data_IF_245738414706
#
_entry.id   IF_245738414706
#
_cell.length_a   1.000
_cell.length_b   1.000
_cell.length_c   1.000
_cell.angle_alpha   90.00
_cell.angle_beta   90.00
_cell.angle_gamma   90.00
#
_symmetry.space_group_name_H-M   'P 1'
#
loop_
_entity.id
_entity.type
_entity.pdbx_description
1 polymer ?
#
# COMPACT_ATOMS: atom_id res chain seq x y z
N UNK A 1 -9.83 -8.21 -15.79
CA UNK A 1 -9.05 -7.21 -16.80
C UNK A 1 -7.92 -7.23 -16.48
N UNK A 2 -7.05 -6.66 -17.03
CA UNK A 2 -5.62 -6.08 -16.69
C UNK A 2 -5.12 -4.84 -15.93
N UNK A 3 -4.30 -5.13 -14.40
CA UNK A 3 -4.79 -4.12 -13.70
C UNK A 3 -3.14 -2.89 -13.97
N UNK A 4 -2.83 -1.94 -13.70
CA UNK A 4 -2.09 -1.31 -13.99
C UNK A 4 -1.57 -0.20 -12.50
N UNK A 5 -1.73 -1.31 -11.25
CA UNK A 5 -1.27 -0.92 -10.40
C UNK A 5 -1.77 -1.79 -9.44
N UNK A 6 -0.24 -1.99 -8.14
CA UNK A 6 -0.62 -2.83 -6.86
C UNK A 6 -0.75 -1.70 -6.29
N UNK A 7 -2.58 -2.44 -5.06
CA UNK A 7 -2.67 -1.32 -3.95
C UNK A 7 -2.53 -2.13 -2.43
N UNK A 8 -1.76 -1.90 -1.44
CA UNK A 8 -1.81 -2.26 -0.47
C UNK A 8 -2.60 -1.66 0.23
N UNK A 9 -3.59 -1.90 1.03
CA UNK A 9 -4.28 -1.48 2.62
C UNK A 9 -3.85 -1.89 3.68
N UNK A 10 -3.21 -0.67 4.14
CA UNK A 10 -2.92 -1.08 6.09
C UNK A 10 -3.88 -0.57 7.12
N UNK A 11 -4.70 -1.62 7.43
CA UNK A 11 -5.74 -1.37 8.47
C UNK A 11 -5.02 -2.19 9.88
N UNK A 12 -5.09 -0.96 10.84
CA UNK A 12 -4.96 -1.13 11.71
C UNK A 12 -6.19 -1.68 12.33
N UNK A 13 -5.34 -3.22 13.57
CA UNK A 13 -5.85 -3.65 14.69
C UNK A 13 -6.35 -2.66 15.95
N UNK A 14 -6.89 -2.64 17.20
CA UNK A 14 -6.91 -1.98 18.24
C UNK A 14 -5.07 -1.98 18.60
N UNK A 15 -5.66 -0.79 19.17
CA UNK A 15 -4.14 -0.07 19.97
C UNK A 15 -3.08 0.38 18.85
N UNK A 16 -3.21 0.08 17.83
CA UNK A 16 -2.24 0.34 16.83
C UNK A 16 -1.91 1.95 16.19
N UNK A 17 -0.95 2.71 16.77
CA UNK A 17 -0.31 3.64 16.73
C UNK A 17 -0.66 4.03 14.79
N UNK A 18 -0.39 5.23 14.51
CA UNK A 18 -0.38 6.57 13.15
C UNK A 18 1.27 5.60 13.05
N UNK A 19 2.21 6.29 14.24
CA UNK A 19 3.83 5.74 13.93
C UNK A 19 3.87 4.14 13.87
N UNK A 20 3.22 3.37 14.33
CA UNK A 20 3.13 1.93 13.65
C UNK A 20 2.65 1.64 12.12
N UNK A 21 1.92 2.55 11.66
CA UNK A 21 0.83 2.35 10.68
C UNK A 21 2.34 2.52 9.52
N UNK A 22 2.70 3.75 10.12
CA UNK A 22 4.59 4.58 9.45
C UNK A 22 5.44 4.02 9.35
N UNK A 23 5.88 3.09 9.87
CA UNK A 23 6.61 1.66 10.15
C UNK A 23 6.46 1.06 9.00
N UNK A 24 5.58 0.39 9.39
CA UNK A 24 5.26 -0.49 7.82
C UNK A 24 5.16 -0.13 6.93
N UNK A 25 4.22 1.28 6.53
CA UNK A 25 3.97 2.08 5.18
C UNK A 25 5.67 2.00 4.44
N UNK A 26 6.82 2.62 5.58
CA UNK A 26 8.43 2.60 4.82
C UNK A 26 9.05 1.18 4.54
N UNK A 27 8.20 0.22 5.52
CA UNK A 27 9.11 -1.36 5.66
C UNK A 27 8.73 -2.20 4.04
N UNK A 28 7.30 -1.03 3.40
CA UNK A 28 6.47 -1.94 1.97
C UNK A 28 7.41 -0.93 1.30
N UNK A 29 7.99 0.44 1.22
CA UNK A 29 8.11 1.51 0.62
C UNK A 29 10.03 0.54 0.24
N UNK A 30 10.50 0.04 1.23
CA UNK A 30 12.25 -0.26 1.14
C UNK A 30 12.05 -1.41 -0.01
N UNK A 31 10.87 -2.50 0.77
CA UNK A 31 10.81 -3.65 -0.02
C UNK A 31 10.34 -3.54 -2.14
N UNK A 32 9.57 -2.06 -1.84
CA UNK A 32 9.38 -1.67 -3.45
C UNK A 32 10.51 -0.94 -4.41
N UNK A 33 11.28 0.24 -3.28
CA UNK A 33 12.48 0.16 -3.98
C UNK A 33 13.41 -0.72 -4.39
N UNK A 34 13.63 -1.78 -3.66
CA UNK A 34 14.57 -2.89 -3.60
C UNK A 34 14.14 -3.48 -5.21
N UNK A 35 13.12 -3.57 -5.77
CA UNK A 35 12.80 -3.68 -6.89
C UNK A 35 12.48 -2.89 -8.23
N UNK A 36 12.92 -1.80 -7.64
CA UNK A 36 12.76 -0.45 -8.38
C UNK A 36 11.13 0.33 -8.92
N UNK A 37 10.36 0.24 -7.95
CA UNK A 37 9.05 -0.05 -8.09
C UNK A 37 8.59 1.46 -7.01
N UNK A 38 8.03 2.66 -7.08
CA UNK A 38 7.86 3.58 -6.61
C UNK A 38 6.45 3.68 -5.88
N UNK A 39 6.46 4.24 -4.39
CA UNK A 39 5.11 3.48 -3.96
C UNK A 39 4.84 5.35 -3.36
N UNK A 40 3.23 5.35 -3.75
CA UNK A 40 2.50 6.65 -3.26
C UNK A 40 1.91 6.25 -1.92
N UNK A 41 1.83 7.15 -0.81
CA UNK A 41 1.30 6.92 0.26
C UNK A 41 -0.06 7.76 0.17
N UNK A 42 -1.19 7.45 0.64
CA UNK A 42 -2.24 8.00 1.29
C UNK A 42 -2.49 7.76 2.66
N UNK A 43 -3.65 9.18 3.24
CA UNK A 43 -4.23 8.34 4.46
C UNK A 43 -5.47 7.96 4.05
N UNK A 44 -6.04 7.07 4.26
CA UNK A 44 -7.26 6.29 3.99
C UNK A 44 -8.51 6.87 4.27
N UNK A 45 -8.49 7.78 4.77
CA UNK A 45 -9.75 8.93 5.01
C UNK A 45 -10.79 7.84 6.19
N UNK A 46 -10.16 7.01 6.78
CA UNK A 46 -10.52 5.89 7.76
C UNK A 46 -9.88 5.83 9.18
N UNK A 47 -9.01 4.71 9.34
CA UNK A 47 -7.96 4.48 10.21
C UNK A 47 -6.34 4.26 9.85
N UNK A 48 -6.68 3.73 8.58
CA UNK A 48 -5.20 3.50 7.90
C UNK A 48 -4.67 4.33 6.74
N UNK A 49 -3.93 3.39 6.15
CA UNK A 49 -3.25 4.42 5.28
C UNK A 49 -3.25 3.10 3.88
N UNK A 50 -3.38 3.52 2.66
CA UNK A 50 -3.29 3.23 1.73
C UNK A 50 -1.78 3.33 0.81
N UNK A 51 -1.54 2.53 0.03
CA UNK A 51 -0.16 2.36 -0.70
C UNK A 51 -0.16 1.70 -1.58
N UNK A 52 -0.10 3.25 -3.18
CA UNK A 52 -0.41 2.56 -4.17
C UNK A 52 0.85 2.62 -5.11
N UNK A 53 1.17 1.69 -5.90
CA UNK A 53 2.04 0.85 -6.70
C UNK A 53 2.30 1.43 -8.26
N UNK A 54 2.82 1.93 -9.27
CA UNK A 54 2.46 1.76 -10.27
C UNK A 54 3.02 0.67 -11.62
N UNK A 55 2.12 0.52 -12.07
CA UNK A 55 2.75 -0.85 -12.93
C UNK A 55 3.10 -0.25 -14.28
N UNK A 56 4.30 -0.55 -15.10
CA UNK A 56 4.57 -0.12 -16.04
C UNK A 56 3.57 -0.05 -17.73
N UNK A 57 3.20 -1.53 -17.41
CA UNK A 57 2.44 -2.31 -18.10
C UNK A 57 1.27 -2.84 -17.30
N UNK A 58 -0.47 -3.13 -18.12
CA UNK A 58 -1.23 -3.79 -17.68
C UNK A 58 -0.47 -5.15 -17.64
N UNK A 59 -0.52 -5.89 -15.97
CA UNK A 59 -0.33 -6.91 -15.98
C UNK A 59 -1.85 -7.91 -15.69
N UNK A 60 -1.50 -8.94 -15.74
CA UNK A 60 -3.03 -9.57 -15.76
C UNK A 60 -3.24 -9.93 -14.37
N UNK A 61 -4.14 -9.51 -14.05
CA UNK A 61 -5.00 -9.48 -12.02
C UNK A 61 -4.52 -10.31 -11.31
N UNK A 62 -4.19 -11.65 -12.19
CA UNK A 62 -3.90 -12.67 -11.24
C UNK A 62 -2.31 -12.69 -10.96
N UNK A 63 -1.68 -12.18 -11.73
CA UNK A 63 0.02 -11.87 -11.31
C UNK A 63 0.38 -10.61 -10.26
N UNK A 64 -0.51 -9.70 -10.51
CA UNK A 64 -0.52 -8.10 -9.77
C UNK A 64 -0.98 -9.29 -8.68
N UNK A 65 -1.86 -10.10 -8.45
CA UNK A 65 -2.38 -10.57 -6.79
C UNK A 65 -1.31 -11.57 -6.43
N UNK A 66 -0.86 -11.86 -6.68
CA UNK A 66 0.33 -13.18 -6.60
C UNK A 66 1.43 -12.37 -5.89
N UNK A 67 2.38 -11.12 -6.53
CA UNK A 67 3.33 -10.01 -6.34
C UNK A 67 2.41 -9.45 -5.01
N UNK A 68 1.25 -8.84 -4.82
CA UNK A 68 1.36 -8.05 -3.87
C UNK A 68 0.96 -8.95 -2.23
N UNK A 69 0.39 -10.49 -2.57
CA UNK A 69 0.47 -11.83 -1.78
C UNK A 69 1.58 -11.88 -1.37
N UNK A 70 2.63 -12.01 -2.09
CA UNK A 70 4.31 -11.71 -1.65
C UNK A 70 5.09 -11.23 -0.63
N UNK A 71 4.72 -10.04 -1.30
CA UNK A 71 5.27 -8.85 -0.34
C UNK A 71 4.30 -8.79 1.24
N UNK A 72 2.87 -9.04 1.24
CA UNK A 72 2.64 -8.90 2.12
C UNK A 72 2.86 -9.92 3.40
N UNK A 73 3.30 -11.29 2.50
CA UNK A 73 3.84 -12.54 3.55
C UNK A 73 5.36 -12.29 3.92
N UNK A 74 5.84 -11.77 3.12
CA UNK A 74 7.08 -11.34 3.23
C UNK A 74 7.51 -10.29 4.97
N UNK A 75 6.62 -9.38 4.53
CA UNK A 75 6.49 -8.26 5.73
C UNK A 75 5.92 -9.12 7.19
N UNK A 76 4.85 -10.15 6.69
CA UNK A 76 4.44 -10.81 8.04
C UNK A 76 5.89 -11.95 8.68
N UNK A 77 6.54 -12.27 8.22
CA UNK A 77 7.82 -12.69 8.42
C UNK A 77 8.76 -11.88 9.02
N UNK A 78 8.87 -11.28 8.30
CA UNK A 78 10.14 -9.64 8.69
C UNK A 78 9.21 -9.00 9.76
N UNK A 79 8.18 -8.70 10.02
CA UNK A 79 7.45 -7.84 11.39
C UNK A 79 6.13 -8.87 11.85
N UNK A 80 6.63 -10.07 12.64
CA UNK A 80 5.65 -10.97 13.12
C UNK A 80 4.50 -10.16 14.28
N UNK A 81 5.47 -9.68 15.18
CA UNK A 81 4.82 -8.91 16.01
C UNK A 81 3.52 -7.72 15.63
N UNK A 82 3.95 -7.32 14.45
CA UNK A 82 3.07 -5.63 13.73
C UNK A 82 2.06 -6.11 12.65
N UNK A 83 2.86 -7.15 11.90
CA UNK A 83 2.26 -7.67 10.48
C UNK A 83 1.39 -8.75 10.75
N UNK A 84 0.38 -8.81 10.10
CA UNK A 84 -0.64 -9.97 9.71
C UNK A 84 -0.69 -9.79 8.37
N UNK A 85 -1.16 -11.19 7.25
CA UNK A 85 -0.93 -11.03 5.80
C UNK A 85 -3.02 -11.76 5.92
N UNK A 86 -3.76 -12.03 7.26
CA UNK A 86 -4.38 -13.19 7.40
C UNK A 86 -5.24 -12.10 7.49
N UNK A 87 -6.52 -12.31 7.04
CA UNK A 87 -7.93 -11.66 7.30
C UNK A 87 -8.78 -12.06 8.28
N UNK A 88 -7.81 -13.19 9.04
CA UNK A 88 -8.78 -13.68 10.47
C UNK A 88 -8.87 -12.80 11.46
N UNK A 89 -9.79 -11.80 12.30
CA UNK A 89 -9.92 -10.84 12.89
C UNK A 89 -9.55 -11.31 14.31
N UNK A 90 -9.50 -11.89 14.74
CA UNK A 90 -8.68 -12.92 16.11
C UNK A 90 -7.40 -12.59 16.22
N UNK A 91 -6.77 -12.80 15.08
CA UNK A 91 -5.39 -12.56 15.27
C UNK A 91 -4.48 -10.86 14.68
N UNK A 92 -5.72 -9.93 14.48
CA UNK A 92 -5.20 -8.64 14.19
C UNK A 92 -5.08 -7.97 15.51
N UNK A 93 -5.71 -8.16 16.76
CA UNK A 93 -5.22 -7.01 17.84
C UNK A 93 -3.63 -7.08 17.87
N UNK A 94 -3.62 -5.53 17.80
CA UNK A 94 -2.09 -5.12 18.24
C UNK A 94 -1.67 -4.90 16.70
N UNK A 95 -1.75 -5.48 16.02
CA UNK A 95 -1.72 -5.64 14.32
C UNK A 95 -1.99 -4.65 13.59
N UNK A 96 -1.65 -4.96 12.59
CA UNK A 96 -1.15 -3.92 11.38
C UNK A 96 -2.28 -5.21 10.03
N UNK A 97 -3.37 -5.05 9.20
CA UNK A 97 -3.33 -6.23 8.93
C UNK A 97 -3.22 -5.61 7.04
N UNK A 98 -2.18 -6.14 6.30
CA UNK A 98 -1.58 -6.26 5.69
C UNK A 98 -2.56 -6.32 4.00
N UNK A 99 -3.90 -5.38 3.53
CA UNK A 99 -4.60 -6.13 2.92
C UNK A 99 -4.31 -5.90 1.47
N UNK A 100 -3.80 -7.37 0.76
CA UNK A 100 -3.43 -7.42 -0.52
C UNK A 100 -4.47 -7.68 -1.51
N UNK A 101 -5.89 -8.26 -0.55
CA UNK A 101 -6.84 -8.56 -1.92
C UNK A 101 -7.57 -7.45 -2.77
N UNK A 102 -7.31 -6.22 -2.24
CA UNK A 102 -7.85 -5.49 -3.55
C UNK A 102 -7.21 -4.94 -4.87
N UNK A 103 -6.15 -6.12 -5.20
CA UNK A 103 -5.45 -6.66 -6.11
C UNK A 103 -6.26 -7.44 -6.99
N UNK A 104 -7.23 -8.47 -6.65
CA UNK A 104 -8.51 -9.27 -6.92
C UNK A 104 -9.07 -8.50 -7.97
N UNK A 105 -9.69 -8.72 -8.88
CA UNK A 105 -10.16 -8.39 -10.36
C UNK A 105 -11.79 -7.98 -9.78
N UNK A 106 -12.12 -8.96 -8.62
CA UNK A 106 -13.36 -8.71 -8.31
C UNK A 106 -13.91 -8.02 -7.33
N UNK A 107 -12.63 -7.55 -6.61
CA UNK A 107 -12.50 -6.28 -5.52
C UNK A 107 -12.76 -4.45 -6.07
N UNK A 108 -13.54 -3.96 -5.53
CA UNK A 108 -13.27 -2.25 -5.89
C UNK A 108 -12.29 -1.66 -4.86
N UNK A 109 -11.51 -0.57 -5.17
CA UNK A 109 -10.57 0.05 -4.63
C UNK A 109 -11.14 1.11 -4.03
N UNK A 110 -11.13 1.66 -3.11
CA UNK A 110 -11.58 3.33 -2.60
C UNK A 110 -10.95 4.28 -3.63
N UNK A 111 -11.69 5.22 -4.34
CA UNK A 111 -10.91 6.36 -5.10
C UNK A 111 -10.51 7.27 -3.98
N UNK A 112 -9.15 7.60 -4.24
CA UNK A 112 -8.38 8.77 -3.89
C UNK A 112 -9.97 10.01 -3.55
N UNK A 113 -9.68 10.75 -2.51
CA UNK A 113 -10.51 11.94 -2.07
C UNK A 113 -12.24 11.59 -1.72
N UNK A 114 -12.41 10.15 -1.50
CA UNK A 114 -13.58 9.61 -1.65
C UNK A 114 -14.35 10.04 0.21
N UNK A 115 -15.64 10.49 0.09
CA UNK A 115 -15.92 10.88 1.35
C UNK A 115 -16.26 9.97 1.85
N UNK A 116 -15.86 9.74 3.14
CA UNK A 116 -16.06 8.45 4.33
C UNK A 116 -17.56 8.94 4.73
N UNK A 117 -18.51 7.80 5.25
CA UNK A 117 -19.44 8.36 6.25
C UNK A 117 -19.35 8.43 7.83
N UNK A 118 -18.68 9.63 8.62
CA UNK A 118 -18.46 10.06 9.21
C UNK A 118 -19.35 11.40 9.59
N UNK A 119 -19.60 11.96 10.72
CA UNK A 119 -19.94 12.81 11.39
C UNK A 119 -18.67 14.24 10.97
N UNK A 120 -18.10 14.24 11.04
CA UNK A 120 -16.81 15.27 10.88
C UNK A 120 -16.04 14.09 9.45
N UNK A 121 -16.49 14.31 8.60
CA UNK A 121 -15.56 13.24 7.58
C UNK A 121 -14.71 13.31 7.18
N UNK A 122 -13.43 12.32 7.87
CA UNK A 122 -11.88 12.66 7.15
C UNK A 122 -12.17 11.40 5.23
N UNK A 123 -11.17 12.27 4.93
CA UNK A 123 -11.44 11.61 2.89
C UNK A 123 -10.19 10.95 3.02
N UNK A 124 -9.54 10.18 1.87
CA UNK A 124 -8.82 9.56 1.26
C UNK A 124 -7.66 11.39 0.80
N UNK A 125 -6.42 11.19 1.06
CA UNK A 125 -5.75 12.11 0.86
C UNK A 125 -4.33 11.48 0.89
N UNK A 126 -3.87 12.02 -0.41
CA UNK A 126 -2.37 11.53 -0.82
C UNK A 126 -1.04 12.12 0.03
N UNK A 127 -0.37 11.99 0.84
CA UNK A 127 0.58 12.63 1.40
C UNK A 127 1.80 12.28 0.71
N UNK A 128 2.95 12.85 1.30
CA UNK A 128 4.26 13.11 0.95
C UNK A 128 4.97 12.17 2.01
N UNK A 129 6.25 11.14 1.77
CA UNK A 129 6.87 10.01 2.56
C UNK A 129 7.32 11.21 3.60
N UNK A 130 7.84 12.54 3.83
CA UNK A 130 7.64 13.36 4.87
C UNK A 130 6.98 13.41 5.97
N UNK A 131 5.72 13.40 5.05
CA UNK A 131 4.71 13.71 6.17
C UNK A 131 4.05 12.05 6.85
N UNK A 132 4.17 11.10 6.34
CA UNK A 132 4.61 9.84 6.80
C UNK A 132 5.03 9.51 7.68
N UNK A 133 6.17 10.11 8.08
CA UNK A 133 7.06 10.35 9.05
C UNK A 133 6.97 11.16 9.76
N UNK A 134 5.77 11.87 10.24
CA UNK A 134 5.58 13.07 10.75
C UNK A 134 5.03 12.43 12.15
N UNK A 135 5.45 13.06 13.18
CA UNK A 135 4.96 12.55 14.37
C UNK A 135 2.90 12.77 14.50
N UNK A 136 3.15 13.66 13.98
CA UNK A 136 1.49 14.07 14.07
C UNK A 136 1.02 14.07 12.59
N UNK A 137 1.25 12.66 11.95
CA UNK A 137 0.43 12.02 10.94
C UNK A 137 -0.94 11.85 11.63
N UNK A 138 -2.13 12.47 10.51
CA UNK A 138 -3.33 11.76 11.05
C UNK A 138 -4.20 11.65 9.15
N UNK A 139 -5.56 11.53 9.65
CA UNK A 139 -6.38 11.64 9.06
C UNK A 139 -6.75 12.73 8.64
N UNK A 140 -7.01 13.13 8.00
CA UNK A 140 -7.81 15.04 6.84
C UNK A 140 -9.32 14.89 6.62
N UNK A 141 -9.41 16.16 7.01
CA UNK A 141 -10.85 16.62 6.43
C UNK A 141 -11.10 16.75 5.30
N UNK A 142 -11.81 17.11 4.20
CA UNK A 142 -11.92 17.21 3.05
C UNK A 142 -11.14 19.14 2.90
N UNK A 143 -11.67 19.71 3.47
CA UNK A 143 -11.29 21.01 3.20
C UNK A 143 -9.84 21.11 3.41
N UNK A 144 -9.03 20.31 4.62
CA UNK A 144 -7.40 20.55 4.58
C UNK A 144 -6.91 19.31 2.96
N UNK A 145 -7.95 18.49 2.62
CA UNK A 145 -7.19 18.29 1.55
C UNK A 145 -7.35 19.29 0.07
N UNK A 146 -8.51 19.97 0.15
CA UNK A 146 -8.54 21.06 -1.16
C UNK A 146 -7.49 22.07 -0.79
N UNK A 147 -6.98 22.59 0.84
CA UNK A 147 -6.13 23.51 1.17
C UNK A 147 -4.80 22.62 0.57
N UNK A 148 -3.98 21.40 0.64
CA UNK A 148 -3.02 20.97 0.05
C UNK A 148 -2.91 20.48 -1.14
N UNK A 149 -3.79 20.30 -1.46
CA UNK A 149 -4.31 20.31 -3.23
C UNK A 149 -3.43 21.44 -4.29
N UNK A 150 -3.81 22.36 -3.67
CA UNK A 150 -3.49 23.95 -3.86
C UNK A 150 -2.21 24.53 -3.29
N UNK A 151 -1.42 23.74 -2.59
CA UNK A 151 -0.25 23.68 -1.93
C UNK A 151 0.69 23.04 -2.89
N UNK A 152 0.90 21.51 -2.75
CA UNK A 152 1.56 20.56 -3.32
C UNK A 152 1.36 19.88 -5.08
N UNK A 153 0.09 20.40 -5.09
CA UNK A 153 -0.30 19.61 -6.54
C UNK A 153 -0.77 18.11 -6.39
N UNK A 154 -0.87 17.83 -7.39
CA UNK A 154 -0.85 16.05 -7.61
C UNK A 154 0.03 15.00 -7.42
N UNK A 155 -0.15 14.94 -6.39
CA UNK A 155 0.81 14.19 -5.79
C UNK A 155 0.69 12.96 -5.94
N UNK A 156 -0.45 12.52 -6.91
CA UNK A 156 -0.72 11.16 -7.24
C UNK A 156 -0.10 10.79 -9.05
N UNK A 157 0.24 12.62 -9.43
CA UNK A 157 0.31 12.16 -10.95
C UNK A 157 1.45 11.44 -11.64
N UNK A 158 2.38 10.83 -11.20
CA UNK A 158 3.16 9.95 -11.10
C UNK A 158 3.05 8.08 -11.51
N UNK A 159 1.64 8.54 -10.90
CA UNK A 159 1.06 7.21 -10.81
C UNK A 159 1.32 6.07 -12.05
N UNK A 160 0.36 6.84 -12.91
CA UNK A 160 0.13 6.35 -14.48
C UNK A 160 1.04 6.90 -15.42
N UNK A 161 1.81 7.02 -14.90
CA UNK A 161 3.15 7.62 -16.00
C UNK A 161 4.45 6.71 -15.60
N UNK A 162 3.98 5.67 -15.16
CA UNK A 162 5.46 4.39 -14.67
C UNK A 162 5.43 3.54 -15.58
N UNK A 163 5.95 3.79 -16.22
CA UNK A 163 6.01 1.94 -17.36
C UNK A 163 7.31 1.35 -16.44
N UNK A 164 7.16 0.40 -15.62
CA UNK A 164 8.17 -0.63 -15.07
C UNK A 164 7.15 -2.05 -15.00
N UNK A 165 7.43 -2.95 -15.21
CA UNK A 165 7.55 -3.85 -15.39
C UNK A 165 8.17 -4.73 -13.94
N UNK A 166 6.73 -4.95 -13.00
CA UNK A 166 6.58 -5.10 -12.02
C UNK A 166 7.18 -6.74 -11.68
N UNK A 167 6.49 -7.46 -12.82
CA UNK A 167 6.97 -8.79 -12.64
C UNK A 167 8.14 -8.88 -13.48
N UNK A 168 8.55 -8.45 -14.62
CA UNK A 168 10.30 -8.79 -14.93
C UNK A 168 10.91 -8.49 -14.24
N UNK A 169 11.16 -7.28 -13.09
CA UNK A 169 12.07 -6.80 -12.50
C UNK A 169 11.77 -7.51 -11.05
N UNK A 170 10.88 -7.80 -10.56
CA UNK A 170 10.73 -8.86 -9.23
C UNK A 170 11.72 -9.86 -9.88
N UNK A 171 11.25 -10.74 -11.33
CA UNK A 171 11.75 -11.93 -11.38
C UNK A 171 13.16 -11.67 -11.67
N UNK A 172 13.80 -10.37 -12.22
CA UNK A 172 15.47 -10.45 -12.22
C UNK A 172 16.20 -9.95 -11.19
N UNK A 173 15.62 -9.60 -9.70
CA UNK A 173 15.48 -9.37 -8.68
C UNK A 173 16.23 -10.97 -7.74
N UNK A 174 15.70 -12.06 -8.43
CA UNK A 174 15.36 -13.19 -7.42
C UNK A 174 16.74 -13.99 -7.73
N UNK A 175 17.42 -14.21 -6.96
CA UNK A 175 18.64 -15.28 -6.87
C UNK A 175 18.17 -16.66 -6.53
N UNK A 176 17.82 -17.22 -7.52
CA UNK A 176 17.76 -18.69 -7.26
C UNK A 176 18.71 -19.56 -6.04
N UNK A 177 19.42 -19.32 -5.90
CA UNK A 177 20.70 -19.93 -4.90
C UNK A 177 20.04 -19.48 -3.44
N UNK A 178 19.43 -18.26 -3.41
CA UNK A 178 18.98 -17.51 -2.26
C UNK A 178 17.17 -17.88 -2.04
N UNK A 179 16.57 -18.32 -3.23
CA UNK A 179 15.22 -18.73 -2.50
C UNK A 179 14.44 -20.18 -2.77
N UNK A 180 14.38 -20.83 -1.65
CA UNK A 180 13.92 -21.84 -1.69
C UNK A 180 12.53 -22.41 -2.75
N UNK A 181 12.22 -21.43 -3.43
CA UNK A 181 10.81 -22.00 -3.80
C UNK A 181 11.46 -21.86 -5.80
N UNK A 182 10.89 -23.09 -6.49
CA UNK A 182 10.80 -22.37 -7.93
C UNK A 182 10.78 -21.61 -8.61
N UNK A 183 11.73 -20.89 -9.57
CA UNK A 183 11.29 -20.01 -10.40
C UNK A 183 10.20 -20.62 -11.71
N UNK A 184 9.18 -19.59 -11.45
CA UNK A 184 8.28 -19.72 -12.41
C UNK A 184 9.03 -19.54 -13.97
N UNK A 185 9.02 -20.37 -15.11
CA UNK A 185 9.08 -20.26 -16.31
C UNK A 185 8.62 -19.57 -17.05
#
# INVERSE_FOLDING_TARGET
>A
GPANRLVFDLDPGEDVTMAQLAEVAHAVRDLMDDIGLPVYPLTSGSKGLHLYVPLAEPVRSDGVAVLARRVAQQLEQSMPALVTATMTKSLRAGKIFLDWSQNNAAKTTIAPYSLRGRQTPTVAAPRTWDEIGDPDLRQLEYEEVLARAAEHGDLLAGLDSRAVDALSTYRSMRNPAKTPEPVPS
#
